data_IF_532648239365
#
_entry.id   IF_532648239365
#
_cell.length_a   1.000
_cell.length_b   1.000
_cell.length_c   1.000
_cell.angle_alpha   90.00
_cell.angle_beta   90.00
_cell.angle_gamma   90.00
#
_symmetry.space_group_name_H-M   'P 1'
#
loop_
_entity.id
_entity.type
_entity.pdbx_description
1 polymer ?
#
# COMPACT_ATOMS: atom_id res chain seq x y z
N UNK A 1 -16.58 -17.13 6.82
CA UNK A 1 -16.30 -15.92 5.75
C UNK A 1 -15.36 -16.67 4.72
N UNK A 2 -14.83 -16.43 3.75
CA UNK A 2 -13.68 -16.67 2.87
C UNK A 2 -12.55 -15.77 2.85
N UNK A 3 -12.71 -14.37 3.37
CA UNK A 3 -11.43 -13.43 3.74
C UNK A 3 -11.87 -12.54 5.03
N UNK A 4 -11.25 -11.88 5.29
CA UNK A 4 -11.16 -11.14 6.87
C UNK A 4 -9.74 -10.41 6.23
N UNK A 5 -10.09 -9.12 7.24
CA UNK A 5 -9.42 -8.03 7.66
C UNK A 5 -9.19 -7.42 8.45
N UNK A 6 -7.93 -7.02 9.00
CA UNK A 6 -8.14 -6.58 10.70
C UNK A 6 -6.85 -5.32 10.63
N UNK A 7 -7.23 -4.29 12.17
CA UNK A 7 -6.31 -3.81 12.14
C UNK A 7 -6.27 -2.94 13.81
N UNK A 8 -5.06 -3.11 14.34
CA UNK A 8 -5.12 -2.56 14.93
C UNK A 8 -3.95 -1.10 14.90
N UNK A 9 -4.91 -0.44 15.59
CA UNK A 9 -4.43 1.27 14.72
C UNK A 9 -3.37 2.02 16.26
N UNK A 10 -2.39 2.21 16.10
CA UNK A 10 -1.80 2.92 17.13
C UNK A 10 -1.16 4.04 16.13
N UNK A 11 -2.04 5.31 16.92
CA UNK A 11 -2.56 6.50 16.45
C UNK A 11 -0.71 7.17 16.33
N UNK A 12 -0.27 7.56 15.14
CA UNK A 12 0.88 8.13 14.66
C UNK A 12 0.37 9.27 13.95
N UNK A 13 -0.98 9.25 12.50
CA UNK A 13 -1.72 10.21 12.03
C UNK A 13 -2.85 10.70 12.74
N UNK A 14 -3.28 12.10 12.33
CA UNK A 14 -4.47 12.00 12.82
C UNK A 14 -5.20 12.33 14.17
N UNK A 15 -6.17 12.43 14.37
CA UNK A 15 -6.93 12.67 16.00
C UNK A 15 -7.08 11.15 16.46
N UNK A 16 -7.28 10.65 17.65
CA UNK A 16 -7.83 9.69 18.29
C UNK A 16 -9.39 9.46 18.06
N UNK A 17 -9.67 9.04 16.94
CA UNK A 17 -11.37 9.46 16.82
C UNK A 17 -11.63 8.08 16.42
N UNK A 18 -12.89 7.44 16.34
CA UNK A 18 -13.54 6.31 15.57
C UNK A 18 -13.82 6.38 13.97
N UNK A 19 -13.62 7.86 13.51
CA UNK A 19 -13.63 7.91 12.08
C UNK A 19 -12.23 8.16 11.87
N UNK A 20 -11.29 7.94 12.27
CA UNK A 20 -10.01 7.03 11.86
C UNK A 20 -9.26 6.14 12.15
N UNK A 21 -10.80 5.30 12.66
CA UNK A 21 -10.43 3.76 12.76
C UNK A 21 -9.87 2.86 11.32
N UNK A 22 -9.25 1.67 11.57
CA UNK A 22 -9.19 0.80 10.35
C UNK A 22 -9.66 -0.65 10.98
N UNK A 23 -9.97 -1.37 9.92
CA UNK A 23 -10.14 -1.21 8.06
C UNK A 23 -11.20 0.12 7.98
N UNK A 24 -10.47 1.15 6.93
CA UNK A 24 -11.57 1.87 6.66
C UNK A 24 -12.65 1.26 5.38
N UNK A 25 -14.11 1.48 5.65
CA UNK A 25 -14.83 0.47 4.75
C UNK A 25 -15.34 1.76 3.94
N UNK A 26 -15.25 1.14 2.61
CA UNK A 26 -15.80 2.87 1.48
C UNK A 26 -16.88 1.46 0.69
N UNK A 27 -18.17 2.04 0.23
CA UNK A 27 -18.83 1.68 -0.49
C UNK A 27 -18.88 2.42 -1.91
N UNK A 28 -18.48 1.89 -3.02
CA UNK A 28 -18.64 2.71 -4.43
C UNK A 28 -19.17 1.97 -5.25
N UNK A 29 -19.55 2.27 -6.87
CA UNK A 29 -20.53 1.94 -7.67
C UNK A 29 -19.97 0.55 -8.17
N UNK A 30 -18.89 -0.33 -8.08
CA UNK A 30 -17.92 -1.00 -8.05
C UNK A 30 -17.65 -2.03 -7.26
N UNK A 31 -18.65 -2.09 -6.05
CA UNK A 31 -18.79 -2.56 -5.07
C UNK A 31 -17.67 -2.15 -4.21
N UNK A 32 -17.80 -3.02 -2.45
CA UNK A 32 -17.35 -2.15 -1.01
C UNK A 32 -15.83 -3.17 -0.86
N UNK A 33 -14.86 -2.40 -1.01
CA UNK A 33 -13.67 -2.25 0.00
C UNK A 33 -13.57 -2.03 1.44
N UNK A 34 -12.23 -2.63 1.80
CA UNK A 34 -11.73 -2.16 2.85
C UNK A 34 -10.42 -2.14 2.79
N UNK A 35 -9.57 -1.25 3.40
CA UNK A 35 -8.32 -0.79 3.30
C UNK A 35 -7.91 -0.16 4.71
N UNK A 36 -6.89 -0.63 5.44
CA UNK A 36 -5.48 -0.86 5.95
C UNK A 36 -4.62 -0.11 5.19
N UNK A 37 -3.76 0.79 6.35
CA UNK A 37 -2.67 1.15 6.07
C UNK A 37 -2.01 1.63 7.36
N UNK A 38 -0.44 1.10 7.12
CA UNK A 38 0.25 1.64 8.52
C UNK A 38 1.61 2.09 7.32
N UNK A 39 1.87 3.19 8.36
CA UNK A 39 2.75 4.08 7.54
C UNK A 39 2.34 5.82 8.36
N UNK A 40 3.09 7.03 6.97
CA UNK A 40 2.67 8.13 7.21
C UNK A 40 3.25 8.79 5.54
N UNK A 41 2.13 9.28 4.90
CA UNK A 41 2.21 10.14 3.52
C UNK A 41 2.09 11.20 4.28
N UNK A 42 3.99 11.89 3.29
CA UNK A 42 4.60 13.45 3.71
C UNK A 42 4.05 14.01 2.50
N UNK A 43 2.67 13.44 1.62
CA UNK A 43 1.89 14.62 1.07
C UNK A 43 0.71 14.70 1.17
N UNK A 44 -0.01 13.81 2.44
CA UNK A 44 -1.37 14.13 2.73
C UNK A 44 -2.06 14.91 2.70
N UNK A 45 -1.36 16.21 3.33
CA UNK A 45 -1.74 17.41 3.14
C UNK A 45 -2.76 17.94 1.59
N UNK A 46 -1.64 17.62 0.64
CA UNK A 46 -1.71 18.53 -0.80
C UNK A 46 -2.74 17.26 -1.27
N UNK A 47 -2.76 15.94 -1.37
CA UNK A 47 -3.71 15.60 -2.10
C UNK A 47 -5.32 15.58 -1.37
N UNK A 48 -5.28 15.97 0.16
CA UNK A 48 -6.57 15.29 0.89
C UNK A 48 -6.99 17.18 0.04
N UNK A 49 -6.94 18.18 0.22
CA UNK A 49 -6.91 19.29 -0.74
C UNK A 49 -7.19 19.33 -1.83
N UNK A 50 -6.48 18.51 -2.63
CA UNK A 50 -6.96 18.49 -4.10
C UNK A 50 -8.32 17.57 -4.06
N UNK A 51 -8.60 16.59 -3.14
CA UNK A 51 -9.69 15.95 -3.10
C UNK A 51 -10.92 16.93 -2.41
N UNK A 52 -10.55 17.70 -1.76
CA UNK A 52 -11.57 18.05 -1.11
C UNK A 52 -12.44 19.49 -2.39
N UNK A 53 -11.24 19.80 -2.96
CA UNK A 53 -11.77 20.60 -4.35
C UNK A 53 -12.43 20.02 -5.16
N UNK A 54 -12.33 18.70 -5.16
CA UNK A 54 -13.00 17.58 -6.39
C UNK A 54 -14.56 17.28 -5.53
N UNK A 55 -14.86 17.86 -4.57
CA UNK A 55 -15.80 17.80 -3.85
C UNK A 55 -16.12 16.34 -2.76
N UNK A 56 -14.82 15.44 -2.36
CA UNK A 56 -14.88 14.61 -1.78
C UNK A 56 -15.01 15.30 -0.16
N UNK A 57 -15.73 14.76 0.61
CA UNK A 57 -16.13 14.67 1.78
C UNK A 57 -15.41 14.34 3.18
N UNK A 58 -14.40 15.05 3.55
CA UNK A 58 -13.67 13.40 4.64
C UNK A 58 -14.54 14.00 6.05
N UNK A 59 -14.56 12.80 6.82
CA UNK A 59 -15.17 12.51 8.15
C UNK A 59 -14.12 12.28 8.59
N UNK A 60 -12.96 12.02 8.76
CA UNK A 60 -11.38 11.98 9.80
C UNK A 60 -10.62 12.55 9.46
N UNK A 61 -9.30 12.54 10.53
CA UNK A 61 -7.90 12.96 9.74
C UNK A 61 -6.68 12.70 9.59
N UNK A 62 -7.09 11.38 9.15
CA UNK A 62 -6.09 10.10 8.53
C UNK A 62 -5.42 10.23 7.47
N UNK A 63 -4.38 9.83 7.12
CA UNK A 63 -4.00 9.93 5.40
C UNK A 63 -4.75 8.62 4.77
N UNK A 64 -5.00 8.06 5.68
CA UNK A 64 -5.81 6.42 5.25
C UNK A 64 -6.61 6.86 4.69
N UNK A 65 -7.66 7.95 5.26
CA UNK A 65 -8.89 8.42 4.41
C UNK A 65 -8.55 9.33 2.96
N UNK A 66 -7.44 9.64 2.72
CA UNK A 66 -6.91 10.11 1.90
C UNK A 66 -6.54 9.02 0.84
N UNK A 67 -5.77 8.53 0.92
CA UNK A 67 -5.45 6.90 0.09
C UNK A 67 -7.09 5.92 -0.33
N UNK A 68 -7.83 5.73 0.97
CA UNK A 68 -9.09 5.51 0.67
C UNK A 68 -10.08 5.91 -0.79
N UNK A 69 -9.94 7.26 -0.80
CA UNK A 69 -10.56 8.12 -1.65
C UNK A 69 -9.69 8.21 -3.10
N UNK A 70 -8.17 8.37 -3.12
CA UNK A 70 -7.58 8.49 -3.87
C UNK A 70 -7.83 7.07 -5.13
N UNK A 71 -7.87 5.81 -4.28
CA UNK A 71 -7.84 4.77 -4.62
C UNK A 71 -9.40 4.35 -5.10
N UNK A 72 -10.37 5.02 -4.57
CA UNK A 72 -11.79 4.72 -5.19
C UNK A 72 -12.06 5.79 -6.40
N UNK A 73 -11.19 6.70 -6.49
CA UNK A 73 -10.86 7.92 -7.70
C UNK A 73 -10.30 6.72 -9.06
N UNK A 74 -9.07 6.36 -8.50
CA UNK A 74 -8.38 5.17 -9.66
C UNK A 74 -9.50 4.10 -10.17
N UNK A 75 -9.94 3.39 -9.02
CA UNK A 75 -10.99 2.46 -9.13
C UNK A 75 -11.71 2.99 -10.07
N UNK A 76 -12.76 3.63 -10.30
CA UNK A 76 -13.27 4.21 -11.47
C UNK A 76 -13.00 4.73 -12.87
N UNK A 77 -11.51 4.95 -12.99
CA UNK A 77 -11.00 5.03 -13.88
C UNK A 77 -10.06 3.77 -14.47
N UNK A 78 -10.08 3.21 -13.92
CA UNK A 78 -9.57 1.59 -14.27
C UNK A 78 -10.53 0.78 -14.39
N UNK A 79 -9.94 -0.65 -15.52
CA UNK A 79 -11.05 -1.86 -15.62
C UNK A 79 -11.04 -2.64 -14.42
N UNK A 80 -9.41 -2.50 -13.43
CA UNK A 80 -9.53 -3.33 -12.65
C UNK A 80 -8.98 -2.67 -11.36
N UNK A 81 -9.12 -3.69 -9.97
CA UNK A 81 -8.08 -2.92 -8.70
C UNK A 81 -6.89 -2.89 -8.84
N UNK A 82 -6.14 -3.70 -9.44
CA UNK A 82 -5.00 -3.99 -9.28
C UNK A 82 -4.12 -2.37 -10.47
N UNK A 83 -4.81 -2.24 -11.29
CA UNK A 83 -4.39 -0.54 -11.59
C UNK A 83 -4.90 0.40 -10.85
N UNK A 84 -6.20 0.45 -10.16
CA UNK A 84 -6.16 1.12 -9.05
C UNK A 84 -4.91 1.36 -8.31
N UNK A 85 -4.69 -0.31 -7.51
CA UNK A 85 -3.52 0.21 -6.59
C UNK A 85 -2.47 0.95 -7.06
N UNK A 86 -2.07 0.28 -8.26
CA UNK A 86 -0.77 0.72 -8.95
C UNK A 86 -0.78 2.63 -9.17
N UNK A 87 -1.58 2.87 -9.72
CA UNK A 87 -1.99 4.48 -9.81
C UNK A 87 -1.93 5.28 -8.58
N UNK A 88 -2.63 4.59 -7.64
CA UNK A 88 -2.79 5.04 -6.11
C UNK A 88 -1.50 5.07 -5.71
N UNK A 89 -0.29 4.59 -5.87
CA UNK A 89 0.94 4.18 -5.46
C UNK A 89 1.82 5.18 -6.09
N UNK A 90 1.84 6.04 -7.46
CA UNK A 90 2.23 6.68 -7.91
C UNK A 90 1.79 8.14 -7.70
N UNK A 91 0.49 8.43 -6.83
CA UNK A 91 -0.08 9.75 -6.65
C UNK A 91 0.89 9.99 -4.73
N UNK A 92 0.34 8.84 -4.07
CA UNK A 92 1.30 8.62 -2.58
C UNK A 92 2.46 9.02 -2.25
N UNK A 93 3.09 9.54 -1.28
CA UNK A 93 4.35 9.21 -1.26
C UNK A 93 4.78 9.58 0.36
N UNK A 94 5.22 8.60 0.53
CA UNK A 94 5.89 8.34 2.08
C UNK A 94 6.15 6.97 2.30
N UNK A 95 6.15 6.32 3.63
CA UNK A 95 6.23 5.32 4.24
C UNK A 95 4.90 4.71 4.77
N UNK A 96 4.68 3.76 3.97
CA UNK A 96 3.66 2.99 3.85
C UNK A 96 3.46 1.33 3.65
N UNK A 97 2.70 0.76 4.04
CA UNK A 97 2.30 -0.36 3.87
C UNK A 97 0.89 -0.66 3.16
N UNK A 98 -0.02 -1.13 2.81
CA UNK A 98 -1.62 -1.18 2.57
C UNK A 98 -1.74 -3.05 2.58
N UNK A 99 -2.72 -3.29 2.73
CA UNK A 99 -3.98 -4.07 2.83
C UNK A 99 -5.20 -3.99 2.39
N UNK A 100 -5.85 -4.18 1.32
CA UNK A 100 -6.92 -3.82 0.48
C UNK A 100 -7.98 -5.05 0.58
N UNK A 101 -9.02 -5.01 1.20
CA UNK A 101 -9.88 -5.97 1.02
C UNK A 101 -11.36 -5.89 -0.27
N UNK A 102 -11.33 -6.66 -1.19
CA UNK A 102 -12.25 -6.42 -1.55
C UNK A 102 -13.17 -7.85 -1.97
N UNK A 103 -14.43 -7.97 -2.58
CA UNK A 103 -15.14 -8.90 -2.35
C UNK A 103 -14.81 -10.37 -2.82
N UNK A 104 -13.86 -10.12 -3.62
CA UNK A 104 -13.24 -11.32 -4.30
C UNK A 104 -11.69 -11.14 -4.28
N UNK A 105 -10.74 -10.45 -4.02
CA UNK A 105 -9.36 -10.15 -3.77
C UNK A 105 -8.86 -9.73 -2.71
N UNK A 106 -7.98 -10.01 -2.06
CA UNK A 106 -6.97 -9.42 -0.79
C UNK A 106 -5.84 -9.00 -1.10
N UNK A 107 -5.51 -7.43 -1.45
CA UNK A 107 -3.99 -6.88 -2.17
C UNK A 107 -3.44 -6.55 -0.87
N UNK A 108 -1.84 -6.87 -0.78
CA UNK A 108 -0.67 -6.24 -0.12
C UNK A 108 0.02 -5.56 -1.32
N UNK A 109 0.21 -4.40 -0.58
CA UNK A 109 0.92 -2.87 -1.35
C UNK A 109 1.81 -2.55 -0.41
N UNK A 110 2.84 -2.61 -0.88
CA UNK A 110 4.29 -1.90 0.26
C UNK A 110 5.11 -0.90 -0.72
N UNK A 111 5.27 0.19 0.13
CA UNK A 111 6.05 1.56 -0.37
C UNK A 111 7.14 1.92 -1.40
N UNK A 112 7.82 2.23 -2.08
CA UNK A 112 8.62 1.69 -3.00
C UNK A 112 9.90 1.88 -2.70
N UNK A 113 10.09 2.17 -1.16
CA UNK A 113 11.68 2.42 -0.45
C UNK A 113 11.29 0.66 0.62
N UNK A 114 10.55 0.28 0.56
CA UNK A 114 10.41 -0.35 1.62
C UNK A 114 10.30 -0.37 3.08
N UNK A 115 9.86 1.06 3.66
CA UNK A 115 10.26 1.44 4.95
C UNK A 115 9.60 0.63 5.83
N UNK A 116 8.48 0.43 5.81
CA UNK A 116 6.97 -0.40 6.26
C UNK A 116 7.20 -2.01 6.12
N UNK A 117 7.41 -2.57 7.08
CA UNK A 117 7.09 -4.53 7.32
C UNK A 117 6.15 -4.49 6.34
N UNK A 118 6.45 -5.80 5.63
CA UNK A 118 5.08 -6.32 5.07
C UNK A 118 5.30 -7.88 4.60
N UNK A 119 4.20 -8.77 5.15
CA UNK A 119 5.07 -10.12 5.00
C UNK A 119 3.73 -10.80 4.50
N UNK A 120 4.24 -11.77 3.67
CA UNK A 120 3.30 -12.90 3.14
C UNK A 120 3.66 -14.63 3.89
N UNK A 121 2.50 -15.06 4.55
CA UNK A 121 2.36 -16.38 5.17
C UNK A 121 1.05 -17.25 4.07
N UNK A 122 1.69 -18.43 4.53
CA UNK A 122 0.94 -19.68 3.78
C UNK A 122 -0.15 -19.95 4.73
N UNK A 123 -1.54 -20.27 4.94
CA UNK A 123 -2.44 -20.49 5.81
C UNK A 123 -1.97 -22.49 5.88
N UNK A 124 -2.45 -22.77 6.83
CA UNK A 124 -2.29 -24.74 7.30
C UNK A 124 -2.90 -25.03 6.02
N UNK A 125 -2.25 -26.24 5.39
CA UNK A 125 -3.36 -27.34 4.36
C UNK A 125 -2.97 -26.37 3.08
N UNK A 126 -2.35 -25.30 2.96
CA UNK A 126 -2.87 -24.47 1.31
C UNK A 126 -4.07 -24.25 1.49
N UNK A 127 -4.86 -23.95 2.57
CA UNK A 127 -5.77 -23.24 2.44
C UNK A 127 -6.26 -22.18 2.09
N UNK A 128 -4.89 -21.12 1.91
CA UNK A 128 -5.42 -19.64 1.75
C UNK A 128 -3.77 -18.98 2.09
N UNK A 129 -3.98 -17.90 1.85
CA UNK A 129 -2.72 -17.09 2.07
C UNK A 129 -2.67 -15.87 3.31
N UNK A 130 -1.97 -15.17 3.74
CA UNK A 130 -1.85 -14.24 5.05
C UNK A 130 -0.91 -13.42 4.76
N UNK A 131 -1.53 -11.89 4.89
CA UNK A 131 -0.51 -10.67 4.94
C UNK A 131 -0.52 -10.01 5.96
N UNK A 132 0.72 -9.77 6.57
CA UNK A 132 0.86 -9.03 8.26
C UNK A 132 1.93 -8.06 8.15
N UNK A 133 1.78 -7.42 9.04
CA UNK A 133 2.82 -6.17 9.13
C UNK A 133 4.61 -6.74 9.44
N UNK A 134 3.80 -8.12 10.38
CA UNK A 134 5.00 -8.54 11.36
C UNK A 134 5.10 -9.88 11.50
N UNK A 135 5.81 -10.99 11.46
CA UNK A 135 5.78 -12.50 11.03
C UNK A 135 5.49 -13.02 12.53
N UNK A 136 5.44 -12.22 13.45
CA UNK A 136 4.46 -13.02 14.59
C UNK A 136 3.31 -12.98 14.91
N UNK A 137 2.36 -12.38 13.66
CA UNK A 137 1.41 -12.07 13.39
C UNK A 137 0.83 -13.21 12.57
N UNK A 138 1.41 -13.60 11.91
CA UNK A 138 1.13 -15.25 11.60
C UNK A 138 2.10 -16.22 12.02
N UNK A 139 2.35 -16.19 12.88
CA UNK A 139 2.08 -17.46 13.58
C UNK A 139 1.45 -17.27 14.48
N UNK A 140 0.92 -16.28 15.38
CA UNK A 140 -0.74 -16.58 16.12
C UNK A 140 -1.87 -16.80 15.35
N UNK A 141 -2.01 -17.09 13.93
CA UNK A 141 -2.81 -17.59 13.20
C UNK A 141 -2.31 -19.41 12.50
N UNK A 142 -1.07 -19.64 12.81
CA UNK A 142 -0.45 -20.86 12.15
C UNK A 142 -0.50 -20.95 11.23
N UNK A 143 0.31 -19.64 10.56
CA UNK A 143 0.73 -19.15 9.08
C UNK A 143 1.94 -19.33 8.66
N UNK A 144 2.42 -20.18 8.03
CA UNK A 144 3.82 -20.33 7.35
C UNK A 144 4.71 -19.48 6.81
N UNK A 145 5.31 -18.42 7.29
CA UNK A 145 6.17 -17.68 6.38
C UNK A 145 6.60 -17.77 5.58
N UNK A 146 6.35 -16.98 4.31
CA UNK A 146 6.99 -17.44 2.94
C UNK A 146 7.89 -16.50 2.71
N UNK A 147 8.06 -14.98 2.98
CA UNK A 147 8.62 -13.83 2.36
C UNK A 147 8.31 -12.98 2.75
N UNK A 148 9.13 -11.65 2.69
CA UNK A 148 8.16 -10.27 2.79
C UNK A 148 7.63 -9.69 1.40
N UNK A 149 6.82 -8.68 1.16
CA UNK A 149 6.96 -8.23 0.40
C UNK A 149 7.53 -7.29 -0.23
N UNK A 150 7.60 -7.07 -1.41
CA UNK A 150 9.48 -6.36 -2.23
C UNK A 150 8.87 -5.20 -2.04
N UNK A 151 9.61 -4.06 -1.76
CA UNK A 151 9.88 -2.74 -2.03
C UNK A 151 9.19 -2.27 -3.37
N UNK A 152 8.06 -1.23 -3.35
CA UNK A 152 7.26 -1.50 -4.70
C UNK A 152 6.39 -2.23 -5.42
N UNK A 153 6.34 -3.17 -4.71
CA UNK A 153 5.64 -4.81 -5.00
C UNK A 153 4.14 -4.47 -4.76
N UNK A 154 3.33 -5.10 -5.43
CA UNK A 154 1.51 -5.30 -5.10
C UNK A 154 1.55 -6.64 -5.52
N UNK A 155 0.80 -7.12 -4.45
CA UNK A 155 1.28 -8.87 -4.29
C UNK A 155 -0.60 -9.10 -3.89
N UNK A 156 -1.03 -9.81 -5.10
CA UNK A 156 -2.63 -10.15 -4.63
C UNK A 156 -3.05 -11.67 -4.66
N UNK A 157 -3.99 -12.17 -3.72
CA UNK A 157 -4.34 -13.06 -3.06
C UNK A 157 -5.66 -13.11 -3.49
N UNK A 158 -5.91 -14.30 -4.34
CA UNK A 158 -7.83 -14.59 -4.80
C UNK A 158 -8.04 -15.66 -5.10
N UNK A 159 -8.99 -16.37 -5.61
CA UNK A 159 -9.42 -17.78 -5.67
C UNK A 159 -8.30 -18.45 -6.66
N UNK A 160 -7.51 -17.76 -7.46
CA UNK A 160 -7.03 -18.19 -8.25
C UNK A 160 -5.37 -18.65 -8.05
N UNK A 161 -4.94 -18.11 -6.68
CA UNK A 161 -3.87 -18.32 -5.82
C UNK A 161 -3.12 -16.72 -5.53
N UNK A 162 -1.91 -16.69 -5.25
CA UNK A 162 -0.87 -15.70 -5.16
C UNK A 162 -0.11 -15.46 -6.12
N UNK A 163 -0.45 -13.96 -7.09
CA UNK A 163 0.61 -13.50 -8.16
C UNK A 163 0.87 -12.19 -7.37
N UNK A 164 2.12 -11.58 -8.28
CA UNK A 164 2.96 -10.27 -7.60
C UNK A 164 2.64 -9.43 -8.97
N UNK A 165 2.68 -8.08 -8.78
CA UNK A 165 3.22 -7.25 -10.00
C UNK A 165 3.99 -6.56 -9.11
N UNK A 166 5.38 -6.85 -9.82
CA UNK A 166 6.78 -6.09 -8.99
C UNK A 166 6.96 -4.72 -9.52
N UNK A 167 6.59 -4.13 -10.81
CA UNK A 167 7.32 -3.11 -11.73
C UNK A 167 6.02 -2.64 -12.32
N UNK A 168 4.50 -1.29 -10.85
CA UNK A 168 3.54 -1.06 -11.13
C UNK A 168 3.82 0.26 -11.86
N UNK A 169 4.76 0.69 -12.36
CA UNK A 169 5.11 2.09 -12.87
C UNK A 169 5.81 1.44 -14.79
N UNK A 170 5.85 0.11 -14.40
CA UNK A 170 5.98 -0.30 -16.09
C UNK A 170 5.36 0.68 -17.03
N UNK A 171 6.37 0.86 -17.80
CA UNK A 171 5.90 1.79 -18.98
C UNK A 171 4.89 1.20 -20.03
N UNK A 172 3.72 1.87 -19.91
CA UNK A 172 3.45 1.04 -21.07
C UNK A 172 3.99 2.06 -22.23
N UNK A 173 4.01 1.27 -23.43
CA UNK A 173 4.75 1.74 -24.52
C UNK A 173 3.52 2.47 -25.08
N UNK A 174 3.86 4.02 -25.39
CA UNK A 174 3.09 5.10 -25.95
C UNK A 174 3.53 4.38 -27.48
N UNK A 175 2.36 4.10 -28.05
CA UNK A 175 2.07 3.72 -29.65
C UNK A 175 2.24 4.73 -30.17
N UNK A 176 3.25 4.94 -30.78
CA UNK A 176 3.29 6.13 -31.96
C UNK A 176 4.36 6.74 -31.51
N UNK A 177 5.47 6.65 -32.06
CA UNK A 177 6.58 6.73 -33.25
C UNK A 177 7.95 6.39 -33.50
N UNK A 178 7.60 5.69 -34.94
CA UNK A 178 8.74 5.41 -35.41
C UNK A 178 9.59 6.71 -35.62
N UNK A 179 10.83 7.16 -34.74
CA UNK A 179 11.83 7.89 -35.31
C UNK A 179 13.41 7.36 -34.94
N UNK A 180 14.61 7.13 -35.92
CA UNK A 180 15.45 6.58 -35.33
C UNK A 180 16.51 7.07 -34.90
N UNK A 181 17.38 7.32 -33.96
CA UNK A 181 18.23 7.64 -33.67
C UNK A 181 19.04 7.34 -32.17
N UNK A 182 20.06 6.42 -32.09
CA UNK A 182 21.29 6.39 -31.36
C UNK A 182 21.30 7.50 -29.81
N UNK A 183 20.65 7.39 -28.86
CA UNK A 183 20.89 7.81 -27.51
C UNK A 183 21.08 7.36 -26.71
N UNK A 184 22.40 7.17 -25.82
CA UNK A 184 22.41 6.68 -24.64
C UNK A 184 21.44 6.95 -23.39
N UNK A 185 21.77 5.38 -22.37
CA UNK A 185 20.65 5.16 -21.25
C UNK A 185 20.17 6.64 -20.69
N UNK A 186 18.72 7.18 -21.05
CA UNK A 186 18.11 8.48 -20.41
C UNK A 186 17.93 8.33 -19.41
N UNK A 187 18.56 9.91 -18.34
CA UNK A 187 17.78 10.14 -17.03
C UNK A 187 16.37 9.63 -17.38
N UNK A 188 15.82 9.56 -15.67
CA UNK A 188 14.75 10.07 -15.70
C UNK A 188 14.58 11.36 -15.43
N UNK A 189 13.36 11.69 -16.49
CA UNK A 189 13.06 13.26 -15.67
C UNK A 189 12.57 13.63 -14.27
N UNK A 190 12.89 13.76 -13.33
CA UNK A 190 13.38 14.24 -12.08
C UNK A 190 13.97 13.50 -11.32
N UNK A 191 15.46 14.48 -11.57
CA UNK A 191 16.86 14.02 -10.75
C UNK A 191 16.30 14.40 -9.10
N UNK A 192 16.54 13.01 -8.68
CA UNK A 192 16.98 12.85 -7.24
C UNK A 192 18.58 12.03 -7.14
N UNK A 193 19.62 13.19 -7.44
CA UNK A 193 20.98 12.99 -7.18
C UNK A 193 20.85 12.22 -5.61
N UNK A 194 21.05 11.45 -5.46
CA UNK A 194 21.68 10.37 -4.18
C UNK A 194 22.57 10.98 -3.83
N UNK A 195 22.56 11.86 -3.18
CA UNK A 195 24.06 12.97 -2.63
C UNK A 195 24.59 11.77 -1.46
N UNK A 196 25.91 11.26 -1.89
CA UNK A 196 26.87 10.71 -0.99
C UNK A 196 26.98 11.10 0.22
N UNK A 197 25.88 10.41 1.36
CA UNK A 197 26.42 11.05 3.20
C UNK A 197 24.89 10.47 4.00
N UNK A 198 23.86 10.55 3.28
CA UNK A 198 22.87 9.97 3.88
C UNK A 198 22.74 8.60 4.72
N UNK A 199 23.89 8.40 5.56
CA UNK A 199 24.31 7.63 6.51
C UNK A 199 22.73 7.54 7.98
N UNK A 200 22.51 6.45 8.01
CA UNK A 200 21.69 6.39 9.10
C UNK A 200 20.72 7.33 9.74
N UNK A 201 19.71 7.63 9.23
CA UNK A 201 18.57 7.50 10.02
C UNK A 201 18.16 6.61 11.11
N UNK A 202 18.87 7.05 12.09
CA UNK A 202 18.49 6.39 13.75
C UNK A 202 16.73 6.72 13.91
N UNK A 203 15.56 6.24 14.02
CA UNK A 203 14.29 6.51 14.45
C UNK A 203 14.46 6.12 15.75
N UNK A 204 14.51 6.62 16.86
CA UNK A 204 14.28 6.06 18.02
C UNK A 204 13.36 4.78 18.11
N UNK A 205 13.65 3.65 18.69
CA UNK A 205 12.68 2.78 19.05
C UNK A 205 11.90 3.39 19.82
N UNK A 206 10.72 2.62 19.58
CA UNK A 206 9.42 2.72 20.36
C UNK A 206 10.22 1.91 21.76
N UNK A 207 9.72 2.86 23.02
CA UNK A 207 9.81 2.03 23.99
C UNK A 207 9.67 0.49 23.88
N UNK A 208 11.03 -0.25 24.66
CA UNK A 208 10.59 -1.06 25.41
C UNK A 208 10.37 -2.78 25.33
N UNK A 209 11.42 -3.42 24.62
CA UNK A 209 11.36 -4.66 24.94
C UNK A 209 12.52 -5.50 25.10
N UNK A 210 12.58 -5.11 26.03
CA UNK A 210 13.58 -5.93 27.62
C UNK A 210 13.14 -7.79 27.10
N UNK A 211 14.93 -8.07 25.83
CA UNK A 211 15.10 -9.51 26.09
C UNK A 211 15.05 -10.42 27.32
N UNK A 212 13.76 -10.65 27.90
CA UNK A 212 14.54 -11.78 28.93
C UNK A 212 15.73 -12.85 28.72
N UNK A 213 16.43 -13.74 28.87
CA UNK A 213 17.27 -14.42 29.02
C UNK A 213 16.45 -16.11 30.07
#
# INVERSE_FOLDING_TARGET
AKMATGHVRYATAGQRSRSNAQPMILHHCKGAMAVCHNGNLVNAPKLRRKLEMSGSIFHGTSDTEVIAYLLTQNRLLTPNIEMAVSRTMDDIEGAYSLVIMTHTKLIAARDPNGFRPLCIGELPDGSGWAFASESCALDAVGAKFVRDVKPGEIVIADRNGLRSIEDPCGTAPHSGDTDSGRGSPGECPGGWELRPGCSRFSFPAPYGWRTAH
#
